data_IF_643866400403
#
_entry.id   IF_643866400403
#
_cell.length_a   1.000
_cell.length_b   1.000
_cell.length_c   1.000
_cell.angle_alpha   90.00
_cell.angle_beta   90.00
_cell.angle_gamma   90.00
#
_symmetry.space_group_name_H-M   'P 1'
#
loop_
_entity.id
_entity.type
_entity.pdbx_description
1 polymer ?
#
# COMPACT_ATOMS: atom_id res chain seq x y z
N UNK A 1 2.48 0.98 -23.39
CA UNK A 1 2.72 1.19 -24.83
C UNK A 1 1.91 1.59 -25.27
N UNK A 2 0.53 0.60 -24.97
CA UNK A 2 -1.14 0.80 -25.47
C UNK A 2 -1.80 2.27 -25.03
N UNK A 3 -1.30 2.58 -23.74
CA UNK A 3 -1.25 4.37 -23.49
C UNK A 3 -1.11 5.31 -24.42
N UNK A 4 0.55 5.20 -24.46
CA UNK A 4 1.43 6.14 -25.01
C UNK A 4 0.70 6.31 -26.43
N UNK A 5 0.39 5.11 -27.26
CA UNK A 5 -0.14 5.58 -28.69
C UNK A 5 -1.74 5.97 -28.80
N UNK A 6 -2.78 5.15 -28.14
CA UNK A 6 -3.88 5.12 -28.10
C UNK A 6 -4.83 6.09 -26.89
N UNK A 7 -3.59 6.07 -25.81
CA UNK A 7 -4.23 7.17 -24.56
C UNK A 7 -5.59 5.87 -23.69
N UNK A 8 -4.90 4.73 -24.23
CA UNK A 8 -6.26 3.60 -23.71
C UNK A 8 -5.48 3.17 -22.17
N UNK A 9 -6.48 3.43 -21.02
CA UNK A 9 -6.27 2.87 -19.82
C UNK A 9 -6.87 1.51 -19.73
N UNK A 10 -7.63 1.03 -20.39
CA UNK A 10 -8.55 -0.14 -20.25
C UNK A 10 -7.36 -1.23 -19.84
N UNK A 11 -7.41 -2.65 -19.13
CA UNK A 11 -6.69 -3.82 -18.76
C UNK A 11 -6.62 -4.15 -19.93
N UNK A 12 -5.36 -4.79 -20.39
CA UNK A 12 -4.92 -5.64 -21.11
C UNK A 12 -4.50 -6.82 -21.13
N UNK A 13 -4.50 -7.80 -21.84
CA UNK A 13 -3.79 -9.00 -21.40
C UNK A 13 -1.85 -8.96 -22.41
N UNK A 14 -0.99 -9.00 -21.32
CA UNK A 14 0.15 -8.64 -21.93
C UNK A 14 1.35 -9.43 -21.54
N UNK A 15 2.24 -9.20 -21.38
CA UNK A 15 3.83 -9.74 -21.25
C UNK A 15 4.87 -8.98 -20.66
N UNK A 16 5.60 -9.15 -19.77
CA UNK A 16 6.91 -8.16 -19.63
C UNK A 16 8.18 -8.47 -20.33
N UNK A 17 8.12 -7.47 -20.90
CA UNK A 17 9.46 -7.00 -22.17
C UNK A 17 10.84 -6.82 -21.19
N UNK A 18 12.06 -6.81 -21.67
CA UNK A 18 13.06 -6.37 -21.18
C UNK A 18 13.72 -5.34 -22.17
N UNK A 19 13.47 -3.98 -21.98
CA UNK A 19 13.91 -3.17 -22.81
C UNK A 19 14.90 -3.02 -23.35
N UNK A 20 16.20 -3.73 -23.09
CA UNK A 20 17.38 -4.34 -23.38
C UNK A 20 17.66 -5.46 -24.16
N UNK A 21 16.79 -6.39 -24.34
CA UNK A 21 16.39 -7.44 -24.84
C UNK A 21 17.49 -8.26 -23.85
N UNK A 22 17.73 -8.26 -22.90
CA UNK A 22 18.53 -9.05 -22.70
C UNK A 22 17.69 -9.54 -21.32
N UNK A 23 17.30 -10.76 -21.35
CA UNK A 23 16.52 -11.87 -20.27
C UNK A 23 17.45 -11.98 -18.81
N UNK A 24 18.44 -11.20 -19.07
CA UNK A 24 19.58 -11.67 -17.60
C UNK A 24 19.53 -10.66 -17.11
N UNK A 25 18.99 -9.47 -17.67
CA UNK A 25 18.76 -8.07 -16.76
C UNK A 25 17.80 -7.71 -16.00
N UNK A 26 17.03 -8.55 -15.23
CA UNK A 26 16.03 -8.27 -14.56
C UNK A 26 15.68 -6.82 -13.54
N UNK A 27 16.92 -6.22 -13.74
CA UNK A 27 16.47 -4.64 -13.00
C UNK A 27 15.39 -3.90 -13.23
N UNK A 28 14.46 -3.74 -12.30
CA UNK A 28 13.03 -2.64 -12.74
C UNK A 28 12.73 -1.92 -13.35
N UNK A 29 13.89 -1.23 -13.39
CA UNK A 29 13.96 0.17 -14.62
C UNK A 29 14.12 -0.36 -16.20
N UNK A 30 14.19 -1.86 -16.25
CA UNK A 30 14.24 -2.86 -17.57
C UNK A 30 13.24 -3.47 -17.95
N UNK A 31 12.93 -3.56 -16.86
CA UNK A 31 11.26 -4.34 -17.53
C UNK A 31 9.72 -3.59 -17.44
N UNK A 32 9.34 -3.84 -18.75
CA UNK A 32 8.09 -2.41 -19.09
C UNK A 32 6.95 -4.26 -19.60
N UNK A 33 5.89 -3.72 -19.31
CA UNK A 33 4.39 -4.49 -19.39
C UNK A 33 4.00 -3.99 -21.30
N UNK A 34 3.95 -4.74 -21.51
CA UNK A 34 3.42 -4.77 -23.12
C UNK A 34 2.12 -5.38 -23.08
N UNK A 35 1.11 -5.11 -23.61
CA UNK A 35 0.16 -5.64 -24.13
C UNK A 35 0.55 -6.44 -25.18
N UNK A 36 -0.32 -7.44 -25.66
CA UNK A 36 0.84 -8.74 -26.60
C UNK A 36 0.89 -8.32 -27.80
N UNK A 37 0.01 -7.35 -28.56
CA UNK A 37 0.36 -6.73 -29.93
C UNK A 37 1.35 -5.78 -30.00
N UNK A 38 1.72 -4.89 -28.74
CA UNK A 38 2.87 -4.21 -28.75
C UNK A 38 3.68 -4.98 -28.29
N UNK A 39 3.95 -6.39 -27.54
CA UNK A 39 4.98 -6.93 -27.56
C UNK A 39 5.67 -7.36 -28.74
N UNK A 40 4.35 -7.98 -29.47
CA UNK A 40 5.23 -8.64 -30.70
C UNK A 40 6.21 -7.46 -31.74
N UNK A 41 4.88 -6.38 -31.61
CA UNK A 41 5.87 -5.40 -32.19
C UNK A 41 7.11 -4.49 -31.58
N UNK A 42 7.46 -5.06 -30.61
CA UNK A 42 8.82 -4.14 -29.78
C UNK A 42 9.72 -5.33 -29.97
N UNK A 43 9.91 -6.81 -30.00
CA UNK A 43 10.18 -7.56 -30.72
C UNK A 43 10.43 -7.96 -32.22
N UNK A 44 9.86 -7.55 -33.01
CA UNK A 44 9.87 -7.82 -34.88
C UNK A 44 11.08 -6.53 -34.78
N UNK A 45 11.73 -6.97 -35.69
CA UNK A 45 12.88 -6.28 -36.40
C UNK A 45 12.63 -6.19 -37.88
N UNK A 46 11.25 -5.51 -38.38
CA UNK A 46 11.26 -5.51 -39.54
C UNK A 46 11.87 -4.03 -40.55
N UNK A 47 12.18 -4.02 -41.40
CA UNK A 47 12.61 -3.18 -42.21
C UNK A 47 12.45 -2.09 -42.74
N UNK A 48 10.99 -2.12 -42.65
CA UNK A 48 10.22 -1.00 -43.12
C UNK A 48 9.22 -0.35 -42.46
N UNK A 49 9.32 -0.60 -41.10
CA UNK A 49 8.47 0.41 -40.28
C UNK A 49 9.51 0.84 -39.21
N UNK A 50 9.46 2.01 -38.59
CA UNK A 50 10.06 2.62 -37.29
C UNK A 50 9.96 1.52 -36.10
N UNK A 51 10.65 0.39 -35.58
CA UNK A 51 9.77 0.02 -34.58
C UNK A 51 10.15 0.78 -33.41
N UNK A 52 9.40 0.68 -32.28
CA UNK A 52 9.22 1.55 -31.31
C UNK A 52 10.69 1.16 -30.34
N UNK A 53 11.45 2.64 -30.28
CA UNK A 53 12.70 2.96 -29.71
C UNK A 53 12.76 2.33 -27.69
N UNK A 54 13.73 1.92 -27.31
CA UNK A 54 13.48 1.87 -25.48
C UNK A 54 13.23 2.80 -24.99
N UNK A 55 13.76 4.01 -26.10
CA UNK A 55 13.60 5.58 -25.34
C UNK A 55 12.03 5.92 -25.12
N UNK A 56 11.24 5.72 -26.06
CA UNK A 56 9.72 5.83 -26.61
C UNK A 56 9.22 4.91 -25.83
N UNK A 57 9.75 3.86 -25.11
CA UNK A 57 8.58 2.64 -24.33
C UNK A 57 8.46 3.66 -22.76
N UNK A 58 9.92 3.96 -22.44
CA UNK A 58 10.28 4.34 -21.27
C UNK A 58 9.77 5.87 -21.03
N UNK A 59 9.26 6.68 -21.82
CA UNK A 59 8.43 7.96 -21.89
C UNK A 59 7.24 7.64 -21.66
N UNK A 60 6.61 6.53 -22.33
CA UNK A 60 4.95 6.17 -22.14
C UNK A 60 5.29 5.40 -21.21
N UNK A 61 5.81 4.51 -20.28
CA UNK A 61 5.78 4.26 -19.57
C UNK A 61 5.15 5.22 -18.03
N UNK A 62 6.25 6.48 -18.39
CA UNK A 62 6.40 7.70 -17.24
C UNK A 62 5.09 8.55 -17.31
N UNK A 63 4.84 8.66 -18.84
CA UNK A 63 3.27 9.03 -19.00
C UNK A 63 2.16 8.18 -18.15
N UNK A 64 2.02 7.14 -18.68
CA UNK A 64 1.04 6.39 -17.94
C UNK A 64 0.95 5.98 -16.34
N UNK A 65 1.82 6.72 -16.12
CA UNK A 65 2.24 6.60 -14.23
C UNK A 65 1.41 7.65 -13.80
N UNK A 66 2.58 8.86 -14.49
CA UNK A 66 1.97 9.80 -13.98
C UNK A 66 0.50 10.11 -14.22
N UNK A 67 -0.28 9.66 -15.37
CA UNK A 67 -1.94 10.46 -15.35
C UNK A 67 -2.39 9.04 -14.70
N UNK A 68 -2.10 7.87 -14.52
CA UNK A 68 -2.64 7.20 -13.58
C UNK A 68 -2.95 7.55 -12.07
N UNK A 69 -1.31 8.40 -11.69
CA UNK A 69 -1.28 8.78 -10.44
C UNK A 69 -1.75 9.89 -10.60
N UNK A 70 -1.75 10.93 -11.36
CA UNK A 70 -3.22 11.89 -11.37
C UNK A 70 -4.53 11.95 -11.26
N UNK A 71 -5.05 10.46 -11.94
CA UNK A 71 -6.24 9.90 -11.73
C UNK A 71 -6.46 9.83 -10.28
N UNK A 72 -5.59 8.72 -9.79
CA UNK A 72 -5.91 8.76 -7.86
C UNK A 72 -5.71 9.90 -7.55
N UNK A 73 -4.95 10.85 -7.45
CA UNK A 73 -4.39 11.86 -6.62
C UNK A 73 -5.92 12.84 -6.82
N UNK A 74 -6.36 13.05 -8.89
CA UNK A 74 -7.77 13.75 -8.01
C UNK A 74 -9.07 13.74 -7.78
N UNK A 75 -9.09 12.17 -7.68
CA UNK A 75 -10.05 11.67 -6.71
C UNK A 75 -9.60 11.60 -5.20
N UNK A 76 -8.41 12.07 -5.09
CA UNK A 76 -7.85 12.77 -3.62
C UNK A 76 -8.07 13.84 -3.46
N UNK A 77 -9.25 14.42 -3.79
CA UNK A 77 -9.44 16.07 -3.37
C UNK A 77 -9.61 16.17 -1.78
N UNK A 78 -7.87 16.60 -1.29
CA UNK A 78 -7.67 17.34 -0.05
C UNK A 78 -8.84 18.55 -0.03
N UNK A 79 -9.68 18.57 1.04
CA UNK A 79 -10.57 19.53 1.66
C UNK A 79 -12.17 18.81 1.40
N UNK A 80 -12.46 17.78 0.82
CA UNK A 80 -13.79 16.98 0.53
C UNK A 80 -13.54 15.58 0.78
N UNK A 81 -13.09 15.34 1.58
CA UNK A 81 -12.86 14.02 2.00
C UNK A 81 -14.61 13.16 2.20
N UNK A 82 -15.33 13.08 1.18
CA UNK A 82 -16.46 12.15 0.95
C UNK A 82 -15.66 10.88 1.28
N UNK A 83 -15.40 10.23 2.92
CA UNK A 83 -15.28 9.32 2.92
C UNK A 83 -16.33 8.35 2.74
N UNK A 84 -16.39 7.40 2.15
CA UNK A 84 -17.28 6.86 1.54
C UNK A 84 -18.72 6.17 2.85
N UNK A 85 -20.02 6.82 3.14
CA UNK A 85 -20.48 6.94 4.12
C UNK A 85 -20.89 5.61 5.33
N UNK A 86 -20.14 4.66 4.79
CA UNK A 86 -20.42 3.56 5.48
C UNK A 86 -18.97 2.81 5.22
N UNK A 87 -17.73 3.30 5.30
CA UNK A 87 -16.67 2.11 5.46
C UNK A 87 -16.63 1.45 7.16
N UNK A 88 -17.13 0.48 7.38
CA UNK A 88 -17.27 -0.18 8.79
C UNK A 88 -15.80 -0.18 9.69
N UNK A 89 -14.92 0.12 9.30
CA UNK A 89 -13.55 0.20 9.92
C UNK A 89 -13.04 1.76 9.72
N UNK A 90 -13.39 2.52 9.70
CA UNK A 90 -12.22 3.44 9.01
C UNK A 90 -12.88 4.64 10.01
N UNK A 91 -11.67 5.47 10.24
CA UNK A 91 -12.25 5.87 11.26
C UNK A 91 -10.75 5.77 12.87
N UNK A 92 -11.34 6.84 13.97
CA UNK A 92 -10.59 6.94 15.47
C UNK A 92 -11.10 5.74 16.71
N UNK A 93 -9.92 4.76 16.75
CA UNK A 93 -9.81 3.79 17.66
C UNK A 93 -9.33 4.14 18.87
N UNK A 94 -10.25 3.58 19.80
CA UNK A 94 -9.53 4.32 21.29
C UNK A 94 -9.35 2.74 22.07
N UNK A 95 -8.01 2.98 22.72
CA UNK A 95 -7.67 1.91 23.17
C UNK A 95 -8.67 1.52 24.53
N UNK A 96 -9.15 0.67 25.06
CA UNK A 96 -10.29 0.53 26.16
C UNK A 96 -9.90 -0.91 27.46
N UNK A 97 -8.53 -1.07 27.27
CA UNK A 97 -7.96 -2.54 28.02
C UNK A 97 -6.79 -2.56 28.52
N UNK A 98 -6.80 -0.47 28.75
CA UNK A 98 -5.69 0.10 29.79
C UNK A 98 -5.95 1.51 30.43
N UNK A 99 -5.85 1.49 31.53
CA UNK A 99 -6.20 2.32 32.38
C UNK A 99 -4.21 3.32 32.13
N UNK A 100 -3.06 2.48 32.17
CA UNK A 100 -1.83 3.37 31.78
C UNK A 100 -1.37 3.79 30.80
N UNK A 101 -1.54 2.73 29.60
CA UNK A 101 -1.35 3.37 28.44
C UNK A 101 -2.05 3.81 27.40
N UNK A 102 -1.87 4.77 26.41
CA UNK A 102 -2.80 5.33 25.36
C UNK A 102 -1.99 5.02 24.38
N UNK A 103 -3.35 4.70 23.51
CA UNK A 103 -2.85 4.34 22.15
C UNK A 103 -3.98 5.16 21.59
N UNK A 104 -4.01 5.49 19.98
CA UNK A 104 -5.47 6.01 19.70
C UNK A 104 -4.92 6.11 17.84
N UNK A 105 -5.21 4.59 17.22
CA UNK A 105 -4.86 4.32 16.12
C UNK A 105 -6.11 4.81 15.22
N UNK A 106 -5.57 5.44 14.11
CA UNK A 106 -6.52 5.99 12.85
C UNK A 106 -6.19 5.78 11.58
N UNK A 107 -7.90 5.00 10.87
CA UNK A 107 -8.06 3.97 9.87
C UNK A 107 -8.46 4.65 8.66
N UNK A 108 -7.85 5.61 7.46
CA UNK A 108 -8.22 5.81 6.27
C UNK A 108 -8.23 4.64 5.05
N UNK A 109 -9.68 4.62 5.25
CA UNK A 109 -10.02 3.88 3.98
C UNK A 109 -8.71 4.24 2.61
N UNK A 110 -7.96 3.60 1.82
CA UNK A 110 -7.41 3.20 0.66
C UNK A 110 -8.00 2.58 -0.54
N UNK A 111 -7.44 2.99 -1.97
CA UNK A 111 -8.63 2.07 -2.95
C UNK A 111 -7.78 0.53 -2.61
N UNK A 112 -8.81 -0.04 -3.30
CA UNK A 112 -8.50 -1.76 -3.26
C UNK A 112 -6.88 -2.21 -3.98
N UNK A 113 -6.27 -2.88 -3.36
CA UNK A 113 -4.89 -3.17 -3.90
C UNK A 113 -5.11 -4.18 -5.44
N UNK A 114 -4.01 -4.94 -5.93
CA UNK A 114 -4.32 -5.28 -6.92
C UNK A 114 -4.96 -6.50 -7.41
N UNK A 115 -4.90 -7.01 -6.13
CA UNK A 115 -5.78 -8.55 -5.66
C UNK A 115 -7.50 -7.99 -5.72
N UNK A 116 -7.79 -6.58 -5.35
CA UNK A 116 -8.66 -6.81 -5.03
C UNK A 116 -9.38 -6.55 -3.65
N UNK A 117 -8.44 -6.84 -2.38
CA UNK A 117 -8.29 -6.63 -1.39
C UNK A 117 -8.05 -4.98 -0.56
N UNK A 118 -9.60 -4.94 0.21
CA UNK A 118 -9.36 -3.94 0.66
C UNK A 118 -8.36 -3.22 1.20
N UNK A 119 -8.14 -1.85 1.20
CA UNK A 119 -6.68 -1.41 2.54
C UNK A 119 -7.11 -0.52 2.88
N UNK A 120 -5.85 0.05 4.17
CA UNK A 120 -6.41 1.00 5.11
C UNK A 120 -4.70 1.45 5.33
N UNK A 121 -4.75 3.00 5.54
CA UNK A 121 -3.90 3.67 6.23
C UNK A 121 -3.69 3.55 7.49
N UNK A 122 -3.08 3.01 8.08
CA UNK A 122 -3.11 3.32 9.90
C UNK A 122 -2.16 4.00 10.27
N UNK A 123 -2.63 5.12 11.36
CA UNK A 123 -1.65 6.20 11.60
C UNK A 123 -2.07 5.76 13.22
N UNK A 124 -1.39 6.25 13.90
CA UNK A 124 -1.42 6.10 15.30
C UNK A 124 -0.13 6.35 16.62
N UNK A 125 -0.70 7.30 17.30
CA UNK A 125 0.22 7.17 18.70
C UNK A 125 0.27 6.40 20.00
N UNK A 126 1.56 5.81 20.51
CA UNK A 126 1.41 5.12 21.14
C UNK A 126 2.23 6.00 22.72
N UNK A 127 1.54 5.80 23.62
CA UNK A 127 2.07 6.51 24.80
C UNK A 127 2.09 5.21 26.31
N UNK A 128 2.82 5.44 27.23
CA UNK A 128 3.14 4.32 27.71
C UNK A 128 3.41 5.30 29.33
N UNK A 129 2.64 5.26 30.27
CA UNK A 129 2.48 6.25 31.31
C UNK A 129 3.60 5.73 32.48
N UNK A 130 4.77 5.71 32.25
CA UNK A 130 5.65 5.87 33.54
C UNK A 130 7.07 5.88 33.38
N UNK A 131 7.40 7.13 34.21
CA UNK A 131 8.84 7.49 34.38
C UNK A 131 10.27 6.64 34.53
N UNK A 132 10.20 5.16 34.83
CA UNK A 132 11.10 4.48 35.53
C UNK A 132 11.75 3.48 34.62
N UNK A 133 11.74 3.86 33.48
CA UNK A 133 12.68 2.90 32.78
C UNK A 133 13.45 4.28 31.74
N UNK A 134 14.81 4.07 31.20
CA UNK A 134 15.57 4.61 30.69
C UNK A 134 15.34 4.62 29.05
N UNK A 135 14.61 4.14 28.59
CA UNK A 135 13.46 3.92 27.32
C UNK A 135 12.27 5.08 26.79
N UNK A 136 12.62 5.71 25.83
CA UNK A 136 11.22 6.49 25.31
C UNK A 136 10.03 5.60 25.41
N UNK A 137 8.81 6.52 26.02
CA UNK A 137 8.22 5.93 26.24
C UNK A 137 6.53 6.58 25.02
N UNK A 138 7.34 6.77 24.28
CA UNK A 138 6.65 7.08 22.86
C UNK A 138 6.95 6.26 21.57
N UNK A 139 5.51 6.03 20.77
CA UNK A 139 5.90 5.69 19.59
C UNK A 139 5.07 5.42 18.39
N UNK A 140 4.80 5.35 16.97
CA UNK A 140 3.95 5.89 16.25
C UNK A 140 3.83 4.59 15.42
N UNK A 141 2.48 4.18 15.03
CA UNK A 141 2.49 3.46 13.44
C UNK A 141 1.95 4.18 12.67
N UNK A 142 2.84 4.19 11.03
CA UNK A 142 2.76 4.19 10.33
C UNK A 142 2.73 3.18 9.24
N UNK A 143 1.37 2.72 8.32
CA UNK A 143 1.39 1.45 7.90
C UNK A 143 0.14 1.05 6.96
N UNK A 144 0.79 0.27 5.94
CA UNK A 144 -0.53 -0.01 5.07
C UNK A 144 -1.15 -1.27 5.95
N UNK A 145 -2.11 -1.94 5.72
CA UNK A 145 -3.06 -2.43 6.39
C UNK A 145 -3.58 -3.33 5.41
N UNK A 146 -3.52 -4.29 5.05
CA UNK A 146 -4.72 -5.25 4.18
C UNK A 146 -5.81 -6.13 4.73
N UNK A 147 -6.98 -5.80 4.10
CA UNK A 147 -8.23 -6.25 5.07
C UNK A 147 -8.60 -8.05 4.22
N UNK A 148 -7.94 -8.79 4.68
CA UNK A 148 -8.62 -10.23 4.19
C UNK A 148 -10.41 -10.46 4.53
N UNK A 149 -10.84 -11.58 4.01
CA UNK A 149 -11.88 -12.26 3.53
C UNK A 149 -12.53 -12.40 4.63
N UNK A 150 -11.71 -12.89 6.12
CA UNK A 150 -12.41 -13.61 7.00
C UNK A 150 -12.04 -12.56 8.25
N UNK A 151 -11.60 -11.11 7.84
CA UNK A 151 -12.26 -10.29 8.55
C UNK A 151 -10.59 -9.89 9.69
N UNK A 152 -9.46 -10.54 9.13
CA UNK A 152 -8.24 -10.27 9.91
C UNK A 152 -7.58 -8.89 8.55
N UNK A 153 -6.88 -8.18 9.38
CA UNK A 153 -6.31 -7.06 8.63
C UNK A 153 -4.86 -7.00 8.87
N UNK A 154 -3.74 -7.34 8.06
CA UNK A 154 -3.07 -7.96 8.07
C UNK A 154 -2.01 -6.64 7.86
N UNK A 155 -0.77 -6.63 8.90
CA UNK A 155 0.56 -5.20 8.61
C UNK A 155 1.34 -6.01 8.05
N UNK A 156 2.04 -5.45 6.65
CA UNK A 156 3.24 -6.20 6.18
C UNK A 156 4.53 -5.10 6.59
N UNK A 157 5.08 -5.30 7.51
CA UNK A 157 6.59 -4.27 7.23
C UNK A 157 7.30 -5.04 6.70
N UNK A 158 8.00 -4.74 5.76
CA UNK A 158 8.93 -4.59 4.80
C UNK A 158 9.97 -4.58 5.24
N UNK A 159 10.14 -3.91 6.37
CA UNK A 159 11.49 -3.08 7.15
C UNK A 159 11.86 -4.54 8.00
N UNK A 160 10.94 -5.17 8.88
CA UNK A 160 11.24 -6.15 10.03
C UNK A 160 10.88 -7.62 9.43
N UNK A 161 11.87 -8.49 9.48
CA UNK A 161 11.92 -9.85 8.58
C UNK A 161 10.96 -10.49 10.00
N UNK A 162 10.98 -10.22 11.09
CA UNK A 162 10.31 -11.34 12.17
C UNK A 162 8.68 -10.74 12.76
N UNK A 163 8.79 -9.39 12.62
CA UNK A 163 7.63 -8.68 13.51
C UNK A 163 6.55 -8.33 12.61
N UNK A 164 5.11 -8.58 13.49
CA UNK A 164 3.75 -9.01 12.35
C UNK A 164 3.03 -8.37 13.76
N UNK A 165 2.05 -7.42 12.92
CA UNK A 165 1.07 -6.36 13.69
C UNK A 165 -0.27 -7.28 12.73
N UNK A 166 -1.00 -8.22 13.98
CA UNK A 166 -2.81 -8.53 13.22
C UNK A 166 -3.67 -7.65 13.67
N UNK A 167 -4.64 -7.13 13.32
CA UNK A 167 -5.32 -6.45 13.82
C UNK A 167 -6.99 -7.37 12.79
N UNK A 168 -7.36 -7.78 14.51
CA UNK A 168 -8.66 -8.81 14.28
C UNK A 168 -10.22 -7.60 14.38
N UNK A 169 -10.92 -7.51 13.30
CA UNK A 169 -12.08 -6.81 13.44
C UNK A 169 -12.63 -7.50 13.70
N UNK A 170 -13.79 -7.28 14.66
CA UNK A 170 -15.79 -7.67 15.00
C UNK A 170 -16.19 -6.35 15.37
N UNK A 171 -16.69 -5.90 14.41
CA UNK A 171 -18.00 -4.78 14.37
C UNK A 171 -17.32 -3.48 15.13
N UNK A 172 -17.82 -3.28 16.65
CA UNK A 172 -17.67 -2.49 17.11
C UNK A 172 -16.37 -2.40 17.68
N UNK A 173 -15.35 -3.76 17.83
CA UNK A 173 -14.13 -3.73 18.02
C UNK A 173 -12.66 -4.11 17.08
N UNK A 174 -11.98 -3.71 18.08
CA UNK A 174 -10.54 -3.94 17.35
C UNK A 174 -9.88 -4.70 18.11
N UNK A 175 -9.48 -5.76 17.87
CA UNK A 175 -8.03 -6.26 18.81
C UNK A 175 -6.83 -6.53 18.11
N UNK A 176 -5.81 -5.85 18.31
CA UNK A 176 -4.23 -5.43 17.62
C UNK A 176 -3.35 -7.09 18.72
N UNK A 177 -2.94 -7.70 17.64
CA UNK A 177 -1.78 -8.54 18.28
C UNK A 177 -0.45 -8.03 17.49
N UNK A 178 0.62 -8.50 18.40
CA UNK A 178 2.01 -7.85 18.01
C UNK A 178 2.82 -8.95 18.41
N UNK A 179 3.57 -9.56 17.05
CA UNK A 179 4.39 -10.75 17.29
C UNK A 179 5.78 -10.25 17.16
N UNK A 180 6.71 -10.84 17.92
CA UNK A 180 8.08 -10.55 17.94
C UNK A 180 8.33 -8.58 18.31
N UNK A 181 7.51 -8.53 19.79
CA UNK A 181 7.49 -6.66 20.27
C UNK A 181 8.52 -5.72 20.03
N UNK A 182 9.54 -6.43 19.83
CA UNK A 182 11.29 -5.75 19.92
C UNK A 182 11.31 -4.17 19.12
N UNK A 183 10.92 -3.15 19.81
CA UNK A 183 10.92 -1.71 18.77
C UNK A 183 10.41 -1.62 17.82
N UNK A 184 9.11 -2.64 17.24
CA UNK A 184 8.17 -1.88 15.96
C UNK A 184 7.80 -0.64 15.83
N UNK A 185 7.14 -0.18 16.79
CA UNK A 185 7.17 1.26 17.17
C UNK A 185 7.27 2.01 17.71
N UNK A 186 8.46 1.71 18.50
CA UNK A 186 9.59 2.51 19.59
C UNK A 186 9.73 1.68 20.41
N UNK A 187 10.94 2.50 21.11
CA UNK A 187 11.16 1.38 22.63
C UNK A 187 9.91 1.64 23.57
N UNK A 188 9.34 0.48 24.53
CA UNK A 188 8.74 0.67 25.09
C UNK A 188 7.15 0.67 25.54
N UNK A 189 7.03 0.69 23.74
CA UNK A 189 5.40 0.98 23.58
C UNK A 189 5.10 0.16 23.04
N UNK A 190 3.86 -0.44 22.97
CA UNK A 190 3.02 -1.25 22.38
C UNK A 190 1.65 -0.50 21.82
N UNK A 191 0.88 -1.23 20.33
CA UNK A 191 -0.04 -1.06 19.60
C UNK A 191 -1.28 -2.73 20.65
N UNK A 192 -0.70 -3.50 20.87
CA UNK A 192 -1.35 -4.54 21.22
C UNK A 192 -2.40 -4.40 22.46
N UNK A 193 -3.39 -5.20 22.11
CA UNK A 193 -4.62 -4.30 22.95
C UNK A 193 -6.07 -4.74 22.30
N UNK A 194 -6.68 -4.41 23.22
CA UNK A 194 -8.27 -4.06 22.29
C UNK A 194 -8.84 -2.74 22.34
N UNK A 195 -9.75 -2.31 21.63
CA UNK A 195 -9.94 -1.14 20.93
C UNK A 195 -11.65 -1.14 20.92
N UNK A 196 -12.08 -0.06 20.89
CA UNK A 196 -13.65 0.71 20.57
C UNK A 196 -13.29 1.68 19.66
N UNK A 197 -14.30 2.20 18.73
CA UNK A 197 -14.29 3.20 17.66
C UNK A 197 -15.00 4.33 18.63
N UNK A 198 -14.55 5.45 18.19
CA UNK A 198 -14.86 7.07 18.88
C UNK A 198 -16.15 7.36 18.34
#
# INVERSE_FOLDING_TARGET
>A
MCYGLDRETGIKSGQIAHIDKDASNSAPNNLVFLCLVHHDYFDSSTSQSKGLSPDEVKAFRSELYEDVFKSFTQKLRFGELELPASDPYAGKWIRIDSDIDSTEPNFISLPENFEGNNQYFLSGLALRHGANIDCPNLGTIEAVAVLFDDGEMVIHDDFKEDHSTTLILSNDRLQVREENECYAYGMGVTFEGEYARS
#
